data_IF_561592491979
#
_entry.id   IF_561592491979
#
_cell.length_a   1.000
_cell.length_b   1.000
_cell.length_c   1.000
_cell.angle_alpha   90.00
_cell.angle_beta   90.00
_cell.angle_gamma   90.00
#
_symmetry.space_group_name_H-M   'P 1'
#
loop_
_entity.id
_entity.type
_entity.pdbx_description
1 polymer ?
#
# COMPACT_ATOMS: atom_id res chain seq x y z
N UNK A 1 9.74 5.30 -5.94
CA UNK A 1 10.14 5.70 -7.17
C UNK A 1 10.67 4.29 -8.17
N UNK A 2 11.27 2.92 -7.38
CA UNK A 2 11.54 1.81 -7.86
C UNK A 2 10.24 1.61 -8.41
N UNK A 3 8.90 1.20 -7.66
CA UNK A 3 7.95 0.14 -7.94
C UNK A 3 7.23 0.51 -9.81
N UNK A 4 7.84 1.62 -9.89
CA UNK A 4 6.90 2.01 -11.35
C UNK A 4 7.89 0.66 -13.05
N UNK A 5 8.49 0.24 -12.27
CA UNK A 5 10.04 -0.55 -13.18
C UNK A 5 9.35 -1.64 -13.09
N UNK A 6 8.83 -2.21 -12.05
CA UNK A 6 8.33 -3.55 -11.38
C UNK A 6 6.59 -4.03 -12.16
N UNK A 7 6.46 -2.58 -12.49
CA UNK A 7 4.94 -2.84 -13.04
C UNK A 7 4.97 -3.28 -14.34
N UNK A 8 4.73 -4.87 -14.62
CA UNK A 8 5.25 -5.24 -16.27
C UNK A 8 3.73 -4.52 -17.65
N UNK A 9 4.29 -4.22 -18.14
CA UNK A 9 3.31 -3.49 -19.27
C UNK A 9 2.00 -4.37 -19.60
N UNK A 10 1.71 -5.91 -19.30
CA UNK A 10 0.56 -6.47 -19.01
C UNK A 10 -0.25 -5.52 -17.67
N UNK A 11 0.52 -5.96 -16.58
CA UNK A 11 -0.59 -5.29 -15.30
C UNK A 11 -0.74 -3.57 -15.07
N UNK A 12 0.37 -3.01 -16.09
CA UNK A 12 -0.36 -1.77 -16.67
C UNK A 12 -1.80 -1.67 -17.50
N UNK A 13 -1.64 -2.36 -18.48
CA UNK A 13 -3.04 -2.09 -19.21
C UNK A 13 -4.34 -2.44 -18.27
N UNK A 14 -4.06 -3.40 -17.53
CA UNK A 14 -5.32 -3.60 -16.75
C UNK A 14 -5.72 -2.48 -15.39
N UNK A 15 -4.29 -1.91 -14.67
CA UNK A 15 -4.46 -0.54 -14.04
C UNK A 15 -4.59 0.51 -13.95
N UNK A 16 -4.18 1.07 -15.55
CA UNK A 16 -4.67 2.17 -16.56
C UNK A 16 -6.36 2.22 -16.79
N UNK A 17 -6.53 3.52 -16.98
CA UNK A 17 -7.88 3.50 -16.92
C UNK A 17 -8.81 3.59 -18.55
N UNK A 18 -7.04 3.03 -19.44
CA UNK A 18 -7.53 2.89 -20.73
C UNK A 18 -6.60 1.22 -21.24
N UNK A 19 -7.44 0.50 -22.04
CA UNK A 19 -6.93 -0.74 -22.25
C UNK A 19 -6.29 -0.03 -23.54
N UNK A 20 -5.01 0.01 -23.46
CA UNK A 20 -3.79 0.60 -24.76
C UNK A 20 -2.83 -0.65 -25.06
N UNK A 21 -2.68 -0.96 -26.31
CA UNK A 21 -2.14 -1.94 -26.74
C UNK A 21 -1.01 -2.54 -25.99
N UNK A 22 -0.51 -3.08 -26.36
CA UNK A 22 1.70 -3.69 -25.48
C UNK A 22 2.07 -2.60 -26.28
N UNK A 23 1.86 -2.70 -27.65
CA UNK A 23 3.17 -2.05 -28.30
C UNK A 23 2.90 -0.53 -27.86
N UNK A 24 2.11 0.27 -27.65
CA UNK A 24 2.04 1.33 -27.23
C UNK A 24 2.62 1.78 -25.65
N UNK A 25 2.25 0.59 -25.05
CA UNK A 25 2.45 0.88 -23.32
C UNK A 25 3.92 0.48 -23.50
N UNK A 26 4.97 0.14 -23.55
CA UNK A 26 6.06 -0.16 -23.71
C UNK A 26 6.75 0.95 -23.92
N UNK A 27 6.66 1.65 -24.89
CA UNK A 27 7.71 2.53 -25.44
C UNK A 27 6.94 3.93 -24.75
N UNK A 28 6.02 4.06 -24.23
CA UNK A 28 5.60 4.97 -23.55
C UNK A 28 5.79 5.25 -22.09
N UNK A 29 5.95 4.17 -21.19
CA UNK A 29 6.95 3.61 -19.99
C UNK A 29 8.10 4.10 -20.54
N UNK A 30 9.11 3.88 -21.31
CA UNK A 30 10.29 3.97 -21.30
C UNK A 30 10.52 5.66 -21.55
N UNK A 31 9.45 6.53 -22.37
CA UNK A 31 9.62 7.78 -22.48
C UNK A 31 9.21 7.99 -21.00
N UNK A 32 8.27 7.69 -19.67
CA UNK A 32 7.91 7.87 -18.73
C UNK A 32 8.95 8.17 -18.05
N UNK A 33 10.18 6.93 -17.84
CA UNK A 33 10.75 6.53 -17.74
C UNK A 33 12.07 7.49 -17.74
N UNK A 34 12.52 7.73 -18.61
CA UNK A 34 13.48 8.98 -19.26
C UNK A 34 13.26 10.27 -18.52
N UNK A 35 11.86 10.74 -18.66
CA UNK A 35 11.61 12.03 -18.12
C UNK A 35 11.56 11.41 -16.96
N UNK A 36 11.11 11.33 -16.36
CA UNK A 36 11.56 10.92 -14.68
C UNK A 36 13.11 11.25 -13.99
N UNK A 37 13.99 10.15 -15.16
CA UNK A 37 15.39 10.23 -14.81
C UNK A 37 15.79 11.32 -15.14
N UNK A 38 15.63 12.00 -16.49
CA UNK A 38 15.64 13.28 -16.75
C UNK A 38 15.64 14.30 -15.16
N UNK A 39 14.17 14.40 -14.78
CA UNK A 39 14.02 15.01 -13.67
C UNK A 39 14.97 14.84 -11.90
N UNK A 40 15.24 13.87 -12.24
CA UNK A 40 15.75 13.32 -10.86
C UNK A 40 17.48 13.15 -10.94
N UNK A 41 17.74 12.83 -11.96
CA UNK A 41 19.58 12.79 -12.48
C UNK A 41 20.27 13.98 -11.89
N UNK A 42 20.00 15.58 -11.81
CA UNK A 42 20.70 16.44 -10.70
C UNK A 42 20.77 15.76 -9.19
N UNK A 43 19.41 15.57 -8.71
CA UNK A 43 20.02 15.04 -7.29
C UNK A 43 20.62 13.66 -6.86
N UNK A 44 20.10 12.92 -8.09
CA UNK A 44 21.12 11.67 -7.88
C UNK A 44 22.89 11.69 -7.86
N UNK A 45 23.14 12.76 -9.11
CA UNK A 45 24.33 13.23 -9.10
C UNK A 45 24.93 13.71 -7.91
N UNK A 46 24.38 14.83 -7.26
CA UNK A 46 24.50 15.62 -5.93
C UNK A 46 25.10 14.57 -4.45
N UNK A 47 23.79 13.48 -4.75
CA UNK A 47 23.97 12.17 -3.57
C UNK A 47 25.10 11.47 -4.02
N UNK A 48 25.66 11.17 -4.90
CA UNK A 48 26.42 10.16 -5.96
C UNK A 48 27.76 10.91 -5.50
N UNK A 49 27.95 12.64 -5.77
CA UNK A 49 29.13 13.61 -5.08
C UNK A 49 29.55 13.47 -4.05
N UNK A 50 28.67 13.85 -2.86
CA UNK A 50 28.91 13.39 -1.61
C UNK A 50 29.41 12.37 -1.60
N UNK A 51 28.60 10.90 -2.24
CA UNK A 51 29.37 9.93 -1.60
C UNK A 51 31.07 9.31 -2.43
N UNK A 52 30.95 10.16 -2.83
CA UNK A 52 32.61 10.23 -3.44
C UNK A 52 32.62 9.38 -5.03
N UNK A 53 31.22 9.22 -5.54
CA UNK A 53 31.25 8.51 -6.97
C UNK A 53 30.51 9.21 -8.20
N UNK A 54 31.25 8.81 -9.14
CA UNK A 54 30.78 9.34 -10.40
C UNK A 54 29.56 9.47 -10.50
N UNK A 55 29.37 10.60 -11.46
CA UNK A 55 27.96 11.08 -12.16
C UNK A 55 27.37 10.18 -12.62
N UNK A 56 26.07 9.62 -12.56
CA UNK A 56 25.31 8.97 -13.21
C UNK A 56 25.15 8.67 -14.22
N UNK A 57 25.56 8.02 -15.49
CA UNK A 57 25.58 7.70 -16.98
C UNK A 57 24.69 7.30 -17.20
N UNK A 58 24.06 6.34 -16.96
CA UNK A 58 22.54 6.27 -17.15
C UNK A 58 21.77 5.85 -16.19
N UNK A 59 20.41 5.31 -16.68
CA UNK A 59 19.46 5.35 -15.63
C UNK A 59 19.74 3.85 -14.37
N UNK A 60 19.14 4.67 -13.41
CA UNK A 60 19.25 3.79 -11.79
C UNK A 60 18.95 1.55 -12.24
N UNK A 61 17.48 2.14 -12.86
CA UNK A 61 16.88 0.12 -13.53
C UNK A 61 18.15 -0.57 -14.61
N UNK A 62 18.27 0.48 -15.43
CA UNK A 62 19.12 -0.02 -16.66
C UNK A 62 20.57 -0.95 -15.75
N UNK A 63 21.02 0.36 -14.91
CA UNK A 63 22.35 -0.30 -13.99
C UNK A 63 22.23 -1.51 -12.71
N UNK A 64 20.95 -1.45 -12.59
CA UNK A 64 20.32 -2.68 -11.69
C UNK A 64 20.53 -3.88 -12.43
N UNK A 65 19.81 -3.96 -13.77
CA UNK A 65 19.65 -4.79 -14.53
C UNK A 65 20.92 -5.51 -15.18
N UNK A 66 21.83 -4.45 -15.58
CA UNK A 66 23.16 -4.69 -16.29
C UNK A 66 24.44 -5.21 -15.11
N UNK A 67 23.81 -5.44 -13.88
CA UNK A 67 24.66 -6.12 -12.84
C UNK A 67 23.92 -6.99 -12.09
N UNK A 68 22.90 -7.75 -12.98
CA UNK A 68 22.32 -8.77 -12.55
C UNK A 68 22.17 -8.77 -11.30
N UNK A 69 21.99 -7.54 -10.50
CA UNK A 69 21.79 -7.40 -9.04
C UNK A 69 20.12 -8.55 -8.73
N UNK A 70 19.85 -9.00 -7.60
CA UNK A 70 18.74 -9.49 -7.26
C UNK A 70 17.69 -8.84 -6.76
N UNK A 71 16.81 -8.84 -7.68
CA UNK A 71 15.74 -8.12 -7.30
C UNK A 71 14.29 -8.26 -6.88
N UNK A 72 14.61 -8.59 -5.49
CA UNK A 72 13.11 -9.30 -4.42
C UNK A 72 11.85 -8.13 -4.39
N UNK A 73 10.92 -9.02 -4.73
CA UNK A 73 9.51 -8.34 -5.23
C UNK A 73 8.85 -8.80 -4.00
N UNK A 74 8.91 -7.70 -2.86
CA UNK A 74 8.17 -7.49 -1.64
C UNK A 74 6.68 -7.39 -1.86
N UNK A 75 5.69 -8.13 -2.56
CA UNK A 75 4.34 -8.20 -2.80
C UNK A 75 3.23 -9.39 -3.15
N UNK A 76 2.43 -9.64 -2.96
CA UNK A 76 1.84 -10.86 -3.30
C UNK A 76 1.20 -11.07 -4.92
N UNK A 77 1.76 -11.89 -6.06
CA UNK A 77 1.04 -12.03 -7.22
C UNK A 77 -0.24 -11.83 -7.51
N UNK A 78 -1.33 -12.16 -6.62
CA UNK A 78 -2.73 -11.35 -6.64
C UNK A 78 -2.78 -9.97 -7.09
N UNK A 79 -2.12 -8.90 -6.26
CA UNK A 79 -1.88 -7.94 -6.50
C UNK A 79 -1.80 -7.50 -8.58
N UNK A 80 -1.01 -8.59 -8.86
CA UNK A 80 -0.68 -8.01 -9.92
C UNK A 80 -0.11 -9.55 -10.90
N UNK A 81 -1.52 -9.93 -11.78
CA UNK A 81 -1.63 -11.94 -12.00
C UNK A 81 -0.82 -11.73 -13.18
N UNK A 82 -0.13 -12.65 -13.23
CA UNK A 82 1.20 -13.62 -14.49
C UNK A 82 2.45 -12.57 -14.51
N UNK A 83 2.77 -11.59 -13.31
CA UNK A 83 4.04 -11.18 -13.33
C UNK A 83 4.72 -12.07 -13.49
N UNK A 84 4.90 -12.99 -12.35
CA UNK A 84 6.20 -14.10 -12.03
C UNK A 84 6.47 -14.42 -13.59
N UNK A 85 5.21 -14.75 -14.20
CA UNK A 85 5.60 -15.84 -15.57
C UNK A 85 6.52 -14.47 -16.51
N UNK A 86 5.90 -13.02 -16.87
CA UNK A 86 6.60 -12.49 -17.62
C UNK A 86 8.11 -12.55 -17.34
N UNK A 87 8.30 -12.35 -16.17
CA UNK A 87 9.97 -12.20 -15.58
C UNK A 87 10.96 -13.13 -15.61
N UNK A 88 10.12 -14.65 -15.58
CA UNK A 88 11.32 -15.53 -16.12
C UNK A 88 11.40 -15.61 -14.83
N UNK A 89 10.95 -15.81 -13.55
CA UNK A 89 12.01 -15.94 -12.05
C UNK A 89 13.05 -14.87 -12.26
N UNK A 90 13.40 -14.15 -12.86
CA UNK A 90 14.32 -13.05 -12.76
C UNK A 90 14.14 -12.10 -11.16
N UNK A 91 12.90 -11.97 -11.19
CA UNK A 91 12.34 -11.04 -9.94
C UNK A 91 11.96 -11.94 -9.24
N UNK A 92 12.34 -12.61 -8.41
CA UNK A 92 11.20 -13.57 -7.68
C UNK A 92 10.09 -12.38 -6.13
N UNK A 93 8.85 -13.06 -6.31
CA UNK A 93 7.71 -12.28 -5.68
C UNK A 93 7.73 -13.39 -4.40
N UNK A 94 7.86 -12.76 -3.43
CA UNK A 94 8.05 -13.37 -2.00
C UNK A 94 6.73 -13.41 -1.28
N UNK A 95 5.92 -12.16 -1.59
CA UNK A 95 4.57 -12.09 -0.93
C UNK A 95 5.20 -10.91 -0.22
N UNK A 96 4.00 -10.04 1.02
CA UNK A 96 4.59 -8.81 1.29
C UNK A 96 5.25 -8.94 3.25
N UNK A 97 6.67 -8.61 2.92
CA UNK A 97 7.46 -8.88 4.28
C UNK A 97 6.52 -7.64 5.28
N UNK A 98 5.84 -8.37 6.16
CA UNK A 98 5.24 -7.41 7.54
C UNK A 98 5.72 -7.49 8.49
N UNK A 99 6.03 -6.58 9.24
CA UNK A 99 6.72 -6.28 10.43
C UNK A 99 5.76 -6.78 11.28
N UNK A 100 5.61 -7.67 12.12
CA UNK A 100 4.74 -8.53 13.62
C UNK A 100 5.87 -7.91 15.15
N UNK A 101 5.46 -6.33 15.34
CA UNK A 101 5.53 -6.08 16.51
C UNK A 101 4.28 -5.71 17.20
N UNK A 102 3.98 -6.04 18.40
CA UNK A 102 2.88 -5.64 19.43
C UNK A 102 3.45 -4.44 20.00
N UNK A 103 2.66 -3.65 20.18
CA UNK A 103 2.92 -2.53 21.34
C UNK A 103 1.63 -2.78 22.72
N UNK A 104 2.54 -1.42 23.22
CA UNK A 104 1.38 -1.01 24.62
C UNK A 104 -0.49 -0.76 24.42
N UNK A 105 0.02 0.14 23.00
CA UNK A 105 -0.53 0.95 22.51
C UNK A 105 -2.28 0.03 21.58
N UNK A 106 -1.32 -0.88 21.26
CA UNK A 106 -2.19 -2.61 20.23
C UNK A 106 -3.11 -2.60 21.34
N UNK A 107 -2.84 -3.48 22.78
CA UNK A 107 -3.66 -3.79 23.85
C UNK A 107 -4.95 -2.78 24.49
N UNK A 108 -4.83 -1.69 24.29
CA UNK A 108 -5.41 -0.34 24.70
C UNK A 108 -6.43 -0.54 23.73
N UNK A 109 -6.04 -0.59 22.09
CA UNK A 109 -6.77 -0.42 21.13
C UNK A 109 -8.00 -1.79 21.19
N UNK A 110 -7.41 -2.85 21.31
CA UNK A 110 -7.88 -4.10 21.14
C UNK A 110 -8.86 -4.12 22.50
N UNK A 111 -8.43 -3.78 23.58
CA UNK A 111 -9.29 -3.81 24.90
C UNK A 111 -10.56 -3.02 24.47
N UNK A 112 -10.35 -1.58 23.54
CA UNK A 112 -11.21 -0.93 23.31
C UNK A 112 -12.48 -1.06 22.32
N UNK A 113 -11.41 -2.19 21.26
CA UNK A 113 -12.13 -2.95 19.84
C UNK A 113 -13.60 -4.21 21.21
N UNK A 114 -13.07 -4.50 21.91
CA UNK A 114 -13.95 -5.98 22.35
C UNK A 114 -14.91 -5.22 23.15
N UNK A 115 -14.86 -4.38 23.43
CA UNK A 115 -15.69 -2.98 24.50
C UNK A 115 -17.20 -2.67 23.41
N UNK A 116 -17.29 -3.47 22.20
CA UNK A 116 -18.09 -2.69 21.21
C UNK A 116 -18.35 -3.71 20.29
N UNK A 117 -18.76 -2.53 19.11
CA UNK A 117 -19.01 -3.07 17.76
C UNK A 117 -17.96 -3.16 17.40
N UNK A 118 -16.84 -4.00 16.25
CA UNK A 118 -15.73 -3.30 15.40
C UNK A 118 -15.73 -2.44 14.50
N UNK A 119 -14.69 -1.72 14.80
CA UNK A 119 -14.17 0.16 14.10
C UNK A 119 -14.08 -0.07 12.67
N UNK A 120 -14.66 0.81 11.86
CA UNK A 120 -13.97 1.34 10.39
C UNK A 120 -12.67 1.72 11.27
N UNK A 121 -11.34 0.92 10.63
CA UNK A 121 -10.22 2.28 10.87
C UNK A 121 -9.87 2.66 9.60
N UNK A 122 -9.03 3.74 10.28
CA UNK A 122 -8.94 5.14 9.20
C UNK A 122 -7.15 5.48 9.89
N UNK A 123 -6.44 5.08 8.39
CA UNK A 123 -4.86 5.69 8.45
C UNK A 123 -4.39 6.42 7.00
N UNK A 124 -3.52 7.23 7.34
CA UNK A 124 -2.86 8.45 6.49
C UNK A 124 -1.58 8.06 6.08
N UNK A 125 -0.68 7.39 6.96
CA UNK A 125 0.66 7.09 6.76
C UNK A 125 0.90 8.21 7.41
N UNK A 126 2.17 8.85 6.54
CA UNK A 126 3.14 9.75 6.45
C UNK A 126 2.44 10.92 5.65
N UNK A 127 1.10 10.52 5.02
CA UNK A 127 0.65 11.66 3.62
C UNK A 127 0.53 12.94 4.65
N UNK A 128 0.83 13.87 3.86
CA UNK A 128 0.34 15.35 4.31
C UNK A 128 -1.00 15.71 4.12
N UNK A 129 -2.02 15.98 4.83
CA UNK A 129 -3.15 16.23 4.98
C UNK A 129 -3.42 17.75 4.96
N UNK A 130 -4.02 18.35 4.35
CA UNK A 130 -3.84 20.22 4.46
C UNK A 130 -4.57 20.51 5.78
N UNK A 131 -6.02 19.86 6.02
CA UNK A 131 -6.35 20.05 7.40
C UNK A 131 -6.83 18.66 8.15
N UNK A 132 -5.94 18.18 8.60
CA UNK A 132 -6.57 17.04 9.73
C UNK A 132 -7.35 16.96 10.56
N UNK A 133 -7.93 18.24 11.39
CA UNK A 133 -9.22 18.64 12.29
C UNK A 133 -10.32 18.62 11.43
N UNK A 134 -10.43 18.80 10.19
CA UNK A 134 -11.54 18.80 9.17
C UNK A 134 -11.74 17.61 8.48
N UNK A 135 -10.51 16.62 8.64
CA UNK A 135 -10.45 15.40 7.99
C UNK A 135 -10.83 14.08 8.98
N UNK A 136 -10.54 14.72 10.57
CA UNK A 136 -11.02 14.20 11.42
C UNK A 136 -12.71 13.90 11.84
N UNK A 137 -13.01 15.37 11.26
CA UNK A 137 -14.30 15.43 12.21
C UNK A 137 -15.41 15.32 10.72
N UNK A 138 -15.03 15.52 9.91
CA UNK A 138 -15.97 14.56 8.76
C UNK A 138 -15.50 13.13 8.75
N UNK A 139 -14.58 11.87 9.20
CA UNK A 139 -14.75 11.36 10.12
C UNK A 139 -15.48 10.72 10.60
N UNK A 140 -15.62 11.01 11.78
CA UNK A 140 -16.28 11.10 13.00
C UNK A 140 -18.14 11.77 13.17
N UNK A 141 -18.18 12.29 11.85
CA UNK A 141 -19.19 12.62 11.50
C UNK A 141 -20.04 11.66 10.40
N UNK A 142 -19.42 11.30 9.63
CA UNK A 142 -19.62 9.83 8.91
C UNK A 142 -19.96 8.65 9.60
N UNK A 143 -19.15 8.14 10.19
CA UNK A 143 -19.04 6.73 11.24
C UNK A 143 -20.20 7.03 12.01
N UNK A 144 -20.67 8.51 12.52
CA UNK A 144 -21.87 8.57 13.36
C UNK A 144 -23.20 8.11 12.48
N UNK A 145 -23.31 8.80 11.31
CA UNK A 145 -24.08 8.88 10.49
C UNK A 145 -24.66 7.24 10.29
N UNK A 146 -23.40 6.43 10.20
CA UNK A 146 -23.45 5.36 9.95
C UNK A 146 -23.52 4.36 10.82
N UNK A 147 -23.96 4.29 12.23
CA UNK A 147 -23.68 4.02 13.44
C UNK A 147 -22.66 3.22 13.70
N UNK A 148 -21.51 3.20 13.00
CA UNK A 148 -20.21 2.70 13.36
C UNK A 148 -19.21 3.09 14.29
N UNK A 149 -18.33 2.78 14.64
CA UNK A 149 -17.46 3.03 15.64
C UNK A 149 -16.14 3.47 14.70
N UNK A 150 -15.52 4.39 14.76
CA UNK A 150 -13.81 4.77 14.24
C UNK A 150 -12.51 4.62 15.19
N UNK A 151 -11.93 3.66 14.42
CA UNK A 151 -10.29 3.69 14.79
C UNK A 151 -9.35 4.64 14.14
N UNK A 152 -9.11 5.74 14.37
CA UNK A 152 -8.39 7.12 13.57
C UNK A 152 -6.85 6.78 14.02
N UNK A 153 -6.19 6.74 13.06
CA UNK A 153 -4.34 6.14 12.80
C UNK A 153 -3.72 7.35 12.85
N UNK A 154 -3.68 8.52 13.51
CA UNK A 154 -3.17 9.74 13.38
C UNK A 154 -1.68 9.74 12.25
N UNK A 155 -0.86 8.96 12.86
CA UNK A 155 0.59 8.63 11.85
C UNK A 155 1.14 10.26 12.93
N UNK A 156 1.75 10.53 11.72
CA UNK A 156 2.76 12.51 12.28
C UNK A 156 1.61 13.53 12.31
N UNK A 157 0.48 13.19 12.10
CA UNK A 157 -0.42 14.43 11.91
C UNK A 157 -0.96 15.18 13.45
N UNK A 158 -0.51 16.78 13.61
CA UNK A 158 -0.95 16.93 14.89
C UNK A 158 -2.83 17.05 14.92
N UNK A 159 -3.25 16.37 15.94
CA UNK A 159 -4.08 16.23 16.22
C UNK A 159 -4.53 16.41 17.74
N UNK A 160 -3.94 17.43 18.24
CA UNK A 160 -4.30 18.21 19.72
C UNK A 160 -5.94 18.72 19.78
N UNK A 161 -6.26 19.14 18.89
CA UNK A 161 -7.76 19.65 19.02
C UNK A 161 -8.66 19.13 18.67
N UNK A 162 -8.43 17.21 18.46
CA UNK A 162 -9.88 16.83 17.67
C UNK A 162 -10.61 16.69 19.06
N UNK A 163 -11.67 16.85 18.30
CA UNK A 163 -13.23 16.62 19.18
C UNK A 163 -12.93 15.65 19.79
N UNK A 164 -13.31 14.96 21.06
CA UNK A 164 -13.60 13.77 21.66
C UNK A 164 -14.71 13.07 21.20
N UNK A 165 -15.05 12.03 20.70
CA UNK A 165 -16.53 11.44 20.91
C UNK A 165 -16.75 9.66 21.38
N UNK A 166 -17.54 9.57 21.74
CA UNK A 166 -17.58 8.22 22.34
C UNK A 166 -17.10 7.02 21.30
N UNK A 167 -17.51 6.95 19.96
CA UNK A 167 -17.98 6.45 19.38
C UNK A 167 -16.47 6.28 18.33
N UNK A 168 -15.46 7.24 18.62
CA UNK A 168 -14.38 7.33 18.32
C UNK A 168 -13.08 7.04 19.34
N UNK A 169 -11.92 6.74 18.63
CA UNK A 169 -10.81 6.11 19.27
C UNK A 169 -9.54 6.91 18.39
N UNK A 170 -8.92 7.50 18.72
CA UNK A 170 -8.06 8.22 17.73
C UNK A 170 -6.29 7.89 18.61
N UNK A 171 -5.43 6.92 17.92
CA UNK A 171 -3.70 6.61 18.35
C UNK A 171 -2.85 7.27 17.22
N UNK A 172 -1.72 7.29 17.89
CA UNK A 172 -0.64 7.66 16.93
C UNK A 172 -0.27 6.80 15.42
N UNK A 173 -0.07 5.24 16.24
CA UNK A 173 -0.09 4.38 15.26
C UNK A 173 -0.69 3.03 16.05
N UNK A 174 -0.30 1.39 15.27
CA UNK A 174 -1.14 0.73 15.39
C UNK A 174 -0.24 -0.70 14.61
N UNK A 175 -0.36 -2.20 15.70
CA UNK A 175 0.15 -2.80 14.60
C UNK A 175 -0.88 -3.39 13.87
N UNK A 176 -0.86 -3.38 12.54
CA UNK A 176 -2.27 -3.43 11.52
C UNK A 176 -2.02 -5.25 11.27
N UNK A 177 -1.04 -5.96 11.43
CA UNK A 177 -1.18 -7.65 11.92
C UNK A 177 -2.35 -7.88 12.75
N UNK A 178 -1.95 -7.08 13.99
CA UNK A 178 -3.24 -7.45 15.36
C UNK A 178 -4.14 -6.90 15.14
N UNK A 179 -4.35 -5.74 14.79
CA UNK A 179 -6.00 -4.95 14.80
C UNK A 179 -6.66 -4.81 13.57
N UNK A 180 -6.31 -4.90 12.35
CA UNK A 180 -7.12 -4.98 10.78
C UNK A 180 -7.80 -6.05 11.14
N UNK A 181 -7.80 -7.22 11.25
CA UNK A 181 -8.52 -8.12 11.09
C UNK A 181 -9.53 -7.89 12.51
N UNK A 182 -9.41 -6.86 13.46
CA UNK A 182 -10.48 -7.09 14.15
C UNK A 182 -11.41 -5.93 13.94
N UNK A 183 -10.93 -4.81 12.78
CA UNK A 183 -11.99 -4.23 12.29
C UNK A 183 -13.25 -4.83 11.56
N UNK A 184 -13.97 -3.74 11.10
CA UNK A 184 -15.33 -3.92 10.12
C UNK A 184 -14.79 -3.73 8.75
N UNK A 185 -14.09 -2.58 8.43
CA UNK A 185 -13.08 -2.12 7.25
C UNK A 185 -12.48 -1.46 8.07
N UNK A 186 -11.14 -1.50 6.39
CA UNK A 186 -10.20 -0.31 6.41
C UNK A 186 -9.82 0.40 5.47
N UNK A 187 -9.59 1.75 6.27
CA UNK A 187 -9.66 2.60 5.44
C UNK A 187 -8.35 3.34 5.16
N UNK A 188 -7.74 3.41 3.84
CA UNK A 188 -6.17 3.47 4.09
C UNK A 188 -5.66 4.62 3.01
N UNK A 189 -4.71 5.15 2.27
CA UNK A 189 -3.92 6.50 1.82
C UNK A 189 -3.71 4.95 0.38
N UNK A 190 -3.08 4.00 0.46
CA UNK A 190 -2.93 3.16 -0.83
C UNK A 190 -1.31 3.02 -0.70
N UNK A 191 -0.84 3.16 0.14
CA UNK A 191 0.54 2.85 0.30
C UNK A 191 0.61 1.01 0.22
N UNK A 192 1.87 0.47 -0.37
CA UNK A 192 2.20 -0.80 -0.39
C UNK A 192 2.13 -1.65 0.65
N UNK A 193 2.80 -1.52 1.74
CA UNK A 193 2.56 -2.62 3.07
C UNK A 193 0.97 -2.69 3.37
N UNK A 194 0.38 -0.96 3.84
CA UNK A 194 -0.77 -0.85 4.10
C UNK A 194 -1.57 -1.63 3.32
N UNK A 195 -1.60 -1.70 1.76
CA UNK A 195 -2.54 -2.21 1.03
C UNK A 195 -2.48 -3.77 1.50
N UNK A 196 -1.10 -4.07 1.57
CA UNK A 196 -0.81 -5.80 1.73
C UNK A 196 -1.58 -6.30 2.83
N UNK A 197 -1.25 -5.21 4.14
CA UNK A 197 -1.62 -5.65 5.59
C UNK A 197 -3.45 -5.67 5.56
N UNK A 198 -4.05 -4.88 4.96
CA UNK A 198 -5.17 -4.47 4.97
C UNK A 198 -6.26 -5.94 4.34
N UNK A 199 -5.40 -6.31 2.49
CA UNK A 199 -5.88 -7.61 1.87
C UNK A 199 -5.81 -8.66 2.70
N UNK A 200 -4.56 -9.10 3.45
CA UNK A 200 -4.60 -9.98 4.19
C UNK A 200 -5.10 -10.18 5.33
N UNK A 201 -5.70 -9.13 6.07
CA UNK A 201 -6.81 -9.44 6.91
C UNK A 201 -7.99 -9.90 6.59
N UNK A 202 -8.42 -10.02 5.48
CA UNK A 202 -9.70 -10.61 4.87
C UNK A 202 -11.03 -9.04 5.59
N UNK A 203 -9.89 -8.32 5.64
CA UNK A 203 -11.63 -6.95 5.57
C UNK A 203 -11.61 -6.32 4.32
N UNK A 204 -12.74 -5.60 4.32
CA UNK A 204 -12.77 -4.84 3.20
C UNK A 204 -12.33 -3.70 3.27
N UNK A 205 -12.05 -2.93 1.67
CA UNK A 205 -11.26 -1.84 1.78
C UNK A 205 -11.07 -0.67 1.00
N UNK A 206 -11.25 0.37 1.74
CA UNK A 206 -11.56 2.01 0.82
C UNK A 206 -10.00 2.51 0.45
N UNK A 207 -9.92 2.62 -0.62
CA UNK A 207 -8.23 3.33 -0.56
C UNK A 207 -8.86 4.74 -1.12
N UNK A 208 -8.08 5.55 -0.41
CA UNK A 208 -8.25 7.43 -0.37
C UNK A 208 -7.11 7.47 -1.03
N UNK A 209 -6.84 7.76 -2.05
CA UNK A 209 -5.44 7.79 -2.74
C UNK A 209 -4.61 9.12 -2.87
N UNK A 210 -3.55 9.30 -3.17
CA UNK A 210 -3.28 10.78 -3.48
C UNK A 210 -2.36 10.94 -4.36
N UNK A 211 -1.31 10.39 -4.50
CA UNK A 211 -0.25 10.11 -5.55
C UNK A 211 0.46 9.31 -5.50
N UNK A 212 1.68 9.44 -6.25
CA UNK A 212 2.81 8.34 -6.20
C UNK A 212 1.84 7.01 -7.27
N UNK A 213 2.56 5.93 -6.44
CA UNK A 213 2.14 4.63 -6.74
C UNK A 213 0.88 4.19 -6.10
N UNK A 214 0.69 4.73 -4.85
CA UNK A 214 -0.97 4.67 -4.53
C UNK A 214 -2.26 4.10 -5.61
N UNK A 215 -2.49 4.84 -6.70
CA UNK A 215 -3.50 4.19 -7.55
C UNK A 215 -3.16 3.23 -7.93
N UNK A 216 -2.01 2.82 -8.67
CA UNK A 216 -2.07 1.17 -8.82
C UNK A 216 -2.47 0.53 -7.40
N UNK A 217 -1.68 0.34 -6.28
CA UNK A 217 -2.36 -0.57 -5.60
C UNK A 217 -4.25 -0.62 -5.59
N UNK A 218 -4.48 0.96 -5.31
CA UNK A 218 -5.73 1.56 -5.21
C UNK A 218 -6.67 0.56 -6.15
N UNK A 219 -6.58 0.64 -7.43
CA UNK A 219 -6.84 -0.08 -8.54
C UNK A 219 -7.07 -1.83 -8.72
N UNK A 220 -5.89 -2.26 -8.16
CA UNK A 220 -5.48 -3.32 -7.70
C UNK A 220 -6.74 -4.16 -6.62
N UNK A 221 -6.86 -3.47 -5.88
CA UNK A 221 -7.84 -3.59 -4.72
C UNK A 221 -9.24 -3.67 -5.41
N UNK A 222 -9.77 -2.57 -6.29
CA UNK A 222 -11.24 -2.24 -6.95
C UNK A 222 -10.87 -3.46 -7.64
N UNK A 223 -9.81 -3.80 -8.44
CA UNK A 223 -10.21 -5.14 -9.63
C UNK A 223 -10.75 -6.53 -8.42
N UNK A 224 -9.59 -6.61 -7.31
CA UNK A 224 -9.78 -8.07 -6.60
C UNK A 224 -11.24 -7.78 -6.25
N UNK A 225 -12.03 -6.77 -6.64
CA UNK A 225 -13.53 -6.97 -5.41
C UNK A 225 -13.75 -6.45 -4.19
N UNK A 226 -12.41 -6.78 -3.67
CA UNK A 226 -12.10 -6.63 -2.33
C UNK A 226 -12.25 -4.91 -1.22
N UNK A 227 -12.74 -4.22 -2.26
CA UNK A 227 -12.94 -2.67 -2.00
C UNK A 227 -13.11 -2.11 -2.80
N UNK A 228 -13.24 -0.51 -2.56
CA UNK A 228 -13.23 0.81 -3.67
C UNK A 228 -11.86 1.78 -3.64
N UNK A 229 -12.56 2.36 -4.00
CA UNK A 229 -11.05 3.46 -4.12
C UNK A 229 -11.46 5.53 -4.59
N UNK A 230 -10.99 6.39 -4.39
CA UNK A 230 -11.20 7.30 -4.41
C UNK A 230 -9.86 8.49 -4.20
N UNK A 231 -9.79 9.19 -5.03
CA UNK A 231 -8.75 10.56 -4.64
C UNK A 231 -9.04 10.70 -3.76
N UNK A 232 -8.08 11.37 -2.66
CA UNK A 232 -8.28 12.24 -1.40
C UNK A 232 -9.04 13.36 -1.82
N UNK A 233 -8.41 14.21 -2.55
CA UNK A 233 -8.77 15.79 -3.17
C UNK A 233 -10.18 15.52 -3.27
N UNK A 234 -11.35 14.40 -3.87
CA UNK A 234 -12.54 14.42 -4.12
C UNK A 234 -13.52 13.80 -3.16
N UNK A 235 -12.72 13.64 -1.84
CA UNK A 235 -13.89 12.86 -0.61
C UNK A 235 -14.51 14.33 -0.06
N UNK A 236 -15.57 13.60 0.02
CA UNK A 236 -16.66 14.35 0.60
C UNK A 236 -17.48 13.56 1.80
N UNK A 237 -18.17 13.93 2.64
CA UNK A 237 -18.78 13.36 3.84
C UNK A 237 -19.88 12.71 2.84
N UNK A 238 -19.86 12.91 1.72
CA UNK A 238 -21.27 11.60 1.30
C UNK A 238 -20.91 11.00 0.68
N UNK A 239 -19.62 11.03 -0.21
CA UNK A 239 -18.81 10.42 -1.36
C UNK A 239 -18.20 9.35 -0.14
N UNK A 240 -17.72 9.41 0.96
CA UNK A 240 -17.19 8.46 1.83
C UNK A 240 -18.00 7.73 2.92
N UNK A 241 -19.23 8.08 3.02
CA UNK A 241 -20.64 7.40 3.39
C UNK A 241 -21.22 6.64 2.15
N UNK A 242 -21.31 6.89 0.75
CA UNK A 242 -21.29 5.56 0.03
C UNK A 242 -20.73 4.77 -0.19
N UNK A 243 -19.27 5.22 -0.35
CA UNK A 243 -18.20 4.29 -0.50
C UNK A 243 -17.82 3.16 0.62
N UNK A 244 -18.66 3.91 1.81
CA UNK A 244 -18.09 2.82 3.24
C UNK A 244 -19.27 1.96 2.61
N UNK A 245 -20.89 2.70 2.52
CA UNK A 245 -21.64 1.57 2.35
C UNK A 245 -21.25 0.48 1.59
N UNK A 246 -20.42 0.82 0.18
CA UNK A 246 -20.25 -0.30 -0.65
C UNK A 246 -19.03 -0.71 -0.43
N UNK A 247 -18.45 -0.88 0.33
CA UNK A 247 -16.89 -2.10 0.89
C UNK A 247 -17.73 -2.56 2.18
N UNK A 248 -18.66 -2.63 2.71
CA UNK A 248 -19.22 -2.73 3.74
C UNK A 248 -20.39 -4.05 3.43
N UNK A 249 -20.56 -3.90 2.34
CA UNK A 249 -21.77 -5.07 1.41
C UNK A 249 -20.94 -6.15 1.31
N UNK A 250 -21.97 -7.03 1.91
CA UNK A 250 -21.72 -8.60 2.09
C UNK A 250 -20.92 -9.27 0.92
N UNK A 251 -20.86 -8.93 -0.32
CA UNK A 251 -20.20 -9.20 -1.69
C UNK A 251 -18.86 -8.95 -1.42
N UNK A 252 -18.37 -7.73 -0.93
CA UNK A 252 -17.32 -7.34 -0.72
C UNK A 252 -16.66 -7.82 0.71
N UNK A 253 -17.35 -8.16 1.26
CA UNK A 253 -17.01 -8.57 2.61
C UNK A 253 -16.54 -10.09 2.59
N UNK A 254 -17.62 -10.78 1.79
CA UNK A 254 -16.75 -12.29 1.39
C UNK A 254 -15.52 -12.40 0.37
N UNK A 255 -15.50 -11.78 -0.77
CA UNK A 255 -14.20 -11.28 -1.35
C UNK A 255 -13.25 -11.22 -0.94
N UNK A 256 -13.62 -10.42 0.24
CA UNK A 256 -12.07 -9.82 1.02
C UNK A 256 -11.85 -11.31 1.44
N UNK A 257 -12.57 -12.23 2.35
CA UNK A 257 -12.30 -13.09 2.61
C UNK A 257 -11.52 -14.35 1.94
N UNK A 258 -12.03 -14.19 0.67
CA UNK A 258 -11.43 -15.25 -0.53
C UNK A 258 -10.11 -14.78 -0.41
N UNK A 259 -9.65 -13.81 -1.05
CA UNK A 259 -8.57 -13.05 -1.36
C UNK A 259 -7.73 -13.22 -0.23
N UNK A 260 -7.88 -13.13 1.28
CA UNK A 260 -6.40 -13.01 2.07
C UNK A 260 -5.88 -14.46 1.74
N UNK A 261 -7.06 -15.89 1.91
CA UNK A 261 -6.99 -17.04 1.36
C UNK A 261 -5.87 -17.23 0.07
N UNK A 262 -5.71 -15.97 -0.48
CA UNK A 262 -4.60 -16.37 -1.79
C UNK A 262 -3.54 -15.55 -1.31
N UNK A 263 -3.61 -14.80 -0.35
CA UNK A 263 -1.78 -14.28 -0.02
C UNK A 263 -0.93 -15.07 0.72
N UNK A 264 -0.02 -14.71 0.34
CA UNK A 264 1.45 -15.89 0.70
C UNK A 264 1.43 -15.08 2.67
N UNK A 265 1.27 -16.38 3.31
CA UNK A 265 1.53 -16.39 4.43
C UNK A 265 3.03 -15.30 4.90
N UNK A 266 3.06 -14.42 6.28
CA UNK A 266 3.68 -13.75 6.63
C UNK A 266 5.18 -14.18 7.24
N UNK A 267 5.22 -15.23 7.56
CA UNK A 267 6.82 -16.65 7.70
C UNK A 267 7.43 -16.71 6.55
N UNK A 268 6.50 -17.35 5.56
CA UNK A 268 6.75 -17.45 3.63
C UNK A 268 7.09 -16.49 3.55
N UNK A 269 6.83 -15.53 3.60
CA UNK A 269 7.75 -14.46 3.00
C UNK A 269 8.72 -13.73 3.52
N UNK A 270 9.09 -14.15 4.50
CA UNK A 270 10.47 -13.86 5.65
C UNK A 270 11.67 -14.97 5.39
N UNK A 271 10.66 -16.21 5.20
CA UNK A 271 11.94 -17.47 5.24
C UNK A 271 12.59 -17.18 3.61
N UNK A 272 11.54 -17.38 2.50
CA UNK A 272 11.69 -16.97 1.17
C UNK A 272 12.61 -15.51 0.82
N UNK A 273 12.53 -14.80 1.66
CA UNK A 273 13.50 -13.32 1.36
C UNK A 273 14.62 -13.46 2.07
N UNK A 274 14.59 -14.49 3.25
CA UNK A 274 15.76 -14.67 3.70
C UNK A 274 17.30 -15.56 3.01
N UNK A 275 16.37 -16.81 3.00
CA UNK A 275 16.96 -17.74 1.37
C UNK A 275 17.34 -16.92 0.55
N UNK A 276 17.24 -16.72 -0.37
CA UNK A 276 17.42 -15.56 -1.46
C UNK A 276 18.66 -14.53 -0.92
N UNK A 277 18.53 -13.51 -0.48
CA UNK A 277 19.56 -12.98 0.43
C UNK A 277 20.58 -13.50 0.86
N UNK A 278 20.55 -15.02 1.16
CA UNK A 278 21.81 -15.62 2.18
C UNK A 278 22.86 -16.36 0.67
N UNK A 279 21.69 -16.53 0.19
CA UNK A 279 22.12 -17.40 -1.61
C UNK A 279 22.63 -16.21 -2.28
N UNK A 280 22.30 -14.89 -2.25
CA UNK A 280 22.89 -13.83 -3.32
C UNK A 280 24.15 -13.60 -2.33
N UNK A 281 24.47 -13.64 -1.00
CA UNK A 281 26.34 -13.17 -0.15
C UNK A 281 26.70 -13.99 -0.65
N UNK A 282 26.37 -15.57 -0.53
CA UNK A 282 27.30 -16.74 -1.13
C UNK A 282 27.90 -16.59 -2.27
N UNK A 283 27.24 -16.24 -3.65
CA UNK A 283 27.70 -15.95 -4.80
C UNK A 283 28.27 -14.70 -4.88
N UNK A 284 28.25 -14.01 -3.98
CA UNK A 284 29.26 -12.57 -4.37
C UNK A 284 30.39 -12.90 -4.18
N UNK A 285 31.15 -12.74 -4.86
CA UNK A 285 32.91 -13.00 -5.05
C UNK A 285 33.26 -11.68 -4.03
N UNK A 286 34.01 -11.90 -2.68
CA UNK A 286 34.57 -11.79 -1.63
C UNK A 286 35.60 -10.50 -2.46
N UNK A 287 35.12 -9.05 -2.15
CA UNK A 287 36.07 -8.21 -2.88
C UNK A 287 37.13 -7.44 -1.77
#
# INVERSE_FOLDING_TARGET
MAALHYFPARANTEVLPVRLPLAVVRPAWAVAEWVLWRALKPAEDDQRCQLGLPAARSRSVRRIVERDTLEIQAYDEVFFPGLDAEWGGTRPLVGAITLQMSTAVDDAVAAWIADGTPPIYFGFGSMPIENPAKTIAMITAVSADLGERALICSGALDIADAAAADHVMIVRSVNHTAIFPQCRAIVHHGGAGTTAASVRSGRPTLVLWVAAEQPLWANSVKRLGVGTMRRFSKSTAETMRADLRTVMGPKCVARAVEVAAQMTPPERSIATTADLLERAAATSPTR
#
